data_IF_385806068753
#
_entry.id   IF_385806068753
#
_cell.length_a   1.000
_cell.length_b   1.000
_cell.length_c   1.000
_cell.angle_alpha   90.00
_cell.angle_beta   90.00
_cell.angle_gamma   90.00
#
_symmetry.space_group_name_H-M   'P 1'
#
loop_
_entity.id
_entity.type
_entity.pdbx_description
1 polymer ?
#
# COMPACT_ATOMS: atom_id res chain seq x y z
N UNK A 1 -14.68 -80.41 -40.47
CA UNK A 1 -14.15 -79.78 -39.23
C UNK A 1 -14.77 -79.32 -38.61
N UNK A 2 -14.00 -78.94 -36.88
CA UNK A 2 -15.27 -79.00 -36.36
C UNK A 2 -14.68 -78.46 -35.37
N UNK A 3 -16.23 -77.48 -33.90
CA UNK A 3 -15.60 -76.93 -32.86
C UNK A 3 -16.13 -75.84 -32.83
N UNK A 4 -16.44 -74.52 -31.99
CA UNK A 4 -16.91 -74.91 -30.46
C UNK A 4 -17.43 -73.90 -30.04
N UNK A 5 -18.70 -73.85 -29.43
CA UNK A 5 -18.72 -73.62 -28.14
C UNK A 5 -18.45 -72.66 -27.20
N UNK A 6 -19.56 -71.86 -26.82
CA UNK A 6 -19.40 -71.23 -25.69
C UNK A 6 -18.07 -70.31 -24.70
N UNK A 7 -17.96 -68.92 -24.77
CA UNK A 7 -17.71 -68.36 -22.97
C UNK A 7 -18.25 -67.01 -23.27
N UNK A 8 -19.25 -66.92 -22.02
CA UNK A 8 -19.60 -65.71 -21.54
C UNK A 8 -17.78 -65.89 -20.42
N UNK A 9 -17.86 -65.14 -20.36
CA UNK A 9 -16.63 -64.75 -19.06
C UNK A 9 -17.04 -63.00 -18.50
N UNK A 10 -17.39 -63.11 -17.35
CA UNK A 10 -17.55 -62.52 -16.23
C UNK A 10 -16.31 -62.24 -15.86
N UNK A 11 -16.32 -60.36 -15.69
CA UNK A 11 -15.06 -60.24 -15.24
C UNK A 11 -14.93 -59.79 -13.75
N UNK A 12 -14.37 -60.60 -12.68
CA UNK A 12 -14.85 -60.70 -11.32
C UNK A 12 -14.13 -58.71 -10.63
N UNK A 13 -14.80 -58.30 -9.85
CA UNK A 13 -14.28 -57.06 -8.99
C UNK A 13 -13.26 -57.20 -8.04
N UNK A 14 -12.64 -56.17 -8.06
CA UNK A 14 -11.72 -55.58 -6.80
C UNK A 14 -10.69 -56.39 -6.78
N UNK A 15 -9.20 -55.22 -6.67
CA UNK A 15 -8.32 -55.23 -6.44
C UNK A 15 -7.68 -53.66 -5.37
N UNK A 16 -8.20 -54.01 -4.31
CA UNK A 16 -7.68 -53.16 -3.58
C UNK A 16 -6.55 -52.50 -2.88
N UNK A 17 -5.31 -51.72 -3.53
CA UNK A 17 -4.26 -51.63 -3.27
C UNK A 17 -4.06 -50.29 -1.90
N UNK A 18 -4.04 -50.49 -0.67
CA UNK A 18 -3.84 -49.75 0.32
C UNK A 18 -2.38 -49.21 0.16
N UNK A 19 -2.29 -47.99 -0.55
CA UNK A 19 -0.87 -47.29 -0.75
C UNK A 19 -1.20 -46.35 0.24
N UNK A 20 -1.19 -46.73 1.41
CA UNK A 20 -0.76 -45.56 2.42
C UNK A 20 0.08 -44.82 2.31
N UNK A 21 -0.96 -43.49 1.97
CA UNK A 21 -0.36 -42.05 2.33
C UNK A 21 0.13 -41.65 3.59
N UNK A 22 1.70 -41.97 3.57
CA UNK A 22 1.77 -41.81 4.58
C UNK A 22 1.84 -39.77 5.14
N UNK A 23 0.82 -39.27 5.58
CA UNK A 23 1.11 -38.52 6.46
C UNK A 23 2.32 -37.63 6.78
N UNK A 24 3.09 -37.31 6.09
CA UNK A 24 3.47 -35.83 6.46
C UNK A 24 3.45 -34.24 6.05
N UNK A 25 2.07 -34.18 5.83
CA UNK A 25 1.81 -33.02 5.24
C UNK A 25 1.32 -31.85 7.10
N UNK A 26 2.96 -32.10 7.43
CA UNK A 26 3.08 -31.20 8.54
C UNK A 26 4.27 -30.22 8.28
N UNK A 27 4.81 -29.43 6.82
CA UNK A 27 5.35 -29.07 6.48
C UNK A 27 5.91 -27.72 7.45
N UNK A 28 6.91 -27.54 8.49
CA UNK A 28 6.95 -26.98 9.66
C UNK A 28 7.49 -25.20 9.07
N UNK A 29 6.84 -24.53 8.14
CA UNK A 29 6.76 -23.44 7.71
C UNK A 29 5.82 -22.21 8.54
N UNK A 30 5.65 -22.70 9.51
CA UNK A 30 4.55 -22.13 10.27
C UNK A 30 5.10 -21.45 11.48
N UNK A 31 6.65 -21.80 11.74
CA UNK A 31 7.41 -21.32 13.20
C UNK A 31 8.77 -21.26 12.77
N UNK A 32 9.11 -19.77 12.30
CA UNK A 32 10.62 -19.42 12.47
C UNK A 32 9.97 -17.77 12.87
N UNK A 33 9.86 -17.35 14.32
CA UNK A 33 10.86 -16.16 14.97
C UNK A 33 10.41 -15.15 14.18
N UNK A 34 9.28 -14.59 14.80
CA UNK A 34 9.30 -12.68 14.75
C UNK A 34 9.31 -12.32 16.07
N UNK A 35 10.76 -12.54 16.31
CA UNK A 35 11.04 -11.85 17.86
C UNK A 35 12.04 -11.18 18.02
N UNK A 36 11.87 -9.43 17.65
CA UNK A 36 12.47 -8.32 18.26
C UNK A 36 14.30 -8.00 16.98
N UNK A 37 13.71 -6.87 16.61
CA UNK A 37 14.74 -6.31 16.80
C UNK A 37 14.05 -4.84 17.26
N UNK A 38 13.93 -4.93 18.19
CA UNK A 38 13.91 -3.04 18.72
C UNK A 38 14.87 -2.55 18.56
N UNK A 39 14.99 -1.58 17.76
CA UNK A 39 16.47 -0.78 17.28
C UNK A 39 15.94 0.16 16.81
N UNK A 40 16.01 1.12 17.52
CA UNK A 40 16.63 2.97 17.57
C UNK A 40 16.38 3.19 16.63
N UNK A 41 15.32 4.03 16.06
CA UNK A 41 15.53 5.44 14.79
C UNK A 41 14.44 6.49 16.07
N UNK A 42 14.89 6.55 17.10
CA UNK A 42 15.17 8.28 17.44
C UNK A 42 15.69 9.10 16.74
N UNK A 43 15.59 9.39 15.39
CA UNK A 43 16.09 10.34 14.24
C UNK A 43 14.48 11.33 14.53
N UNK A 44 14.54 11.95 15.55
CA UNK A 44 13.73 13.49 15.51
C UNK A 44 14.54 14.60 14.62
N UNK A 45 15.13 14.23 13.66
CA UNK A 45 15.29 15.29 12.79
C UNK A 45 14.00 16.48 12.68
N UNK A 46 14.98 17.85 11.92
CA UNK A 46 13.52 19.09 11.11
C UNK A 46 12.78 18.76 10.60
N UNK A 47 12.00 17.10 10.34
CA UNK A 47 11.11 16.77 9.74
C UNK A 47 9.75 16.65 10.73
N UNK A 48 10.00 16.95 11.91
CA UNK A 48 8.87 16.76 13.01
C UNK A 48 8.56 18.59 12.37
N UNK A 49 9.56 19.63 12.95
CA UNK A 49 9.22 20.89 12.45
C UNK A 49 8.32 21.38 11.49
N UNK A 50 9.18 21.24 10.16
CA UNK A 50 8.13 20.77 9.22
C UNK A 50 6.81 20.18 9.16
N UNK A 51 6.78 19.58 9.32
CA UNK A 51 5.15 18.80 9.57
C UNK A 51 4.69 19.51 10.56
N UNK A 52 4.89 20.69 11.28
CA UNK A 52 3.77 21.22 12.19
C UNK A 52 3.19 22.63 11.64
N UNK A 53 4.50 22.83 11.00
CA UNK A 53 4.25 24.29 10.02
C UNK A 53 3.87 24.03 8.58
N UNK A 54 3.38 22.84 8.46
CA UNK A 54 2.93 22.48 6.79
C UNK A 54 1.04 22.29 7.49
N UNK A 55 1.15 21.74 8.70
CA UNK A 55 -0.11 21.93 9.19
C UNK A 55 -0.57 23.06 9.84
N UNK A 56 0.14 23.76 10.31
CA UNK A 56 -0.94 25.36 10.26
C UNK A 56 -0.82 25.75 9.12
N UNK A 57 0.18 25.68 8.29
CA UNK A 57 -0.22 26.60 6.50
C UNK A 57 -1.62 25.79 6.06
N UNK A 58 -1.95 24.69 6.34
CA UNK A 58 -2.92 23.98 6.33
C UNK A 58 -4.29 24.30 6.90
N UNK A 59 -4.39 24.71 8.14
CA UNK A 59 -5.48 25.10 8.93
C UNK A 59 -5.81 26.93 8.41
N UNK A 60 -4.56 27.51 8.29
CA UNK A 60 -4.39 28.83 7.77
C UNK A 60 -5.20 29.48 6.40
N UNK A 61 -5.39 28.27 5.92
CA UNK A 61 -5.78 28.07 4.58
C UNK A 61 -4.89 28.30 3.17
N UNK A 62 -3.61 28.72 3.86
CA UNK A 62 -2.34 28.98 2.64
C UNK A 62 -1.85 28.24 2.05
N UNK A 63 -2.48 27.27 2.15
CA UNK A 63 -2.04 25.41 1.37
C UNK A 63 -3.33 24.88 2.05
N UNK A 64 -2.84 23.75 0.80
CA UNK A 64 -4.02 22.88 0.13
C UNK A 64 -3.60 21.57 -0.03
N UNK A 65 -3.55 20.53 -0.62
CA UNK A 65 -3.37 19.17 -0.77
C UNK A 65 -4.47 18.91 -2.03
N UNK A 66 -3.71 18.28 -3.57
CA UNK A 66 -4.20 17.74 -4.67
C UNK A 66 -4.32 16.32 -3.95
N UNK A 67 -5.37 15.80 -4.87
CA UNK A 67 -6.05 14.58 -5.11
C UNK A 67 -4.75 13.58 -4.99
N UNK A 68 -3.83 13.78 -5.34
CA UNK A 68 -2.81 12.80 -5.94
C UNK A 68 -1.60 13.07 -4.43
N UNK A 69 -2.06 13.80 -3.57
CA UNK A 69 -1.41 13.80 -2.13
C UNK A 69 0.00 14.59 -2.25
N UNK A 70 -0.28 15.73 -3.10
CA UNK A 70 0.58 16.71 -3.90
C UNK A 70 0.30 18.09 -2.91
N UNK A 71 1.30 18.73 -1.88
CA UNK A 71 0.41 19.88 -1.16
C UNK A 71 0.69 21.35 -2.49
N UNK A 72 0.04 22.21 -2.14
CA UNK A 72 -0.34 22.88 -3.09
C UNK A 72 -0.42 24.50 -2.41
N UNK A 73 0.08 25.27 -2.98
CA UNK A 73 0.06 26.69 -2.05
C UNK A 73 -1.24 27.39 -2.84
N UNK A 74 -1.81 28.59 -1.72
CA UNK A 74 -2.96 29.09 -2.14
C UNK A 74 -2.73 30.52 -1.75
N UNK A 75 -3.76 30.94 -1.87
CA UNK A 75 -3.64 32.77 -1.69
C UNK A 75 -2.79 33.08 0.02
N UNK A 76 -1.83 34.47 0.02
CA UNK A 76 -1.44 34.59 1.09
C UNK A 76 -0.39 34.10 1.91
N UNK A 77 0.00 32.83 1.41
CA UNK A 77 1.07 31.87 1.29
C UNK A 77 2.66 32.76 1.58
N UNK A 78 3.53 32.56 2.68
CA UNK A 78 4.64 33.20 2.87
C UNK A 78 5.99 32.56 1.85
N UNK A 79 6.97 33.08 1.58
CA UNK A 79 8.25 32.28 0.44
C UNK A 79 8.63 31.48 1.92
N UNK A 80 8.62 31.38 3.64
CA UNK A 80 9.07 30.35 3.93
C UNK A 80 8.07 29.18 3.91
N UNK A 81 6.82 29.02 3.82
CA UNK A 81 5.63 28.21 3.07
C UNK A 81 5.79 27.69 2.01
N UNK A 82 6.10 28.30 1.26
CA UNK A 82 6.50 28.22 -0.10
C UNK A 82 7.31 27.12 -0.82
N UNK A 83 9.25 27.19 0.43
CA UNK A 83 9.85 26.22 0.49
C UNK A 83 9.48 24.93 1.29
N UNK A 84 8.92 24.87 2.51
CA UNK A 84 8.59 23.86 3.13
C UNK A 84 7.48 23.45 2.09
N UNK A 85 6.60 23.39 1.46
CA UNK A 85 5.92 22.43 0.07
C UNK A 85 6.54 22.29 -0.43
N UNK A 86 7.65 22.62 -1.29
CA UNK A 86 8.70 22.24 -2.32
C UNK A 86 9.36 21.22 -1.34
N UNK A 87 10.10 21.44 -0.20
CA UNK A 87 11.18 20.29 0.31
C UNK A 87 9.94 19.22 0.79
N UNK A 88 8.59 19.31 1.34
CA UNK A 88 7.82 18.21 1.50
C UNK A 88 7.11 17.49 0.28
N UNK A 89 7.09 18.15 -1.06
CA UNK A 89 6.48 17.64 -2.35
C UNK A 89 7.77 16.73 -2.61
N UNK A 90 9.38 16.65 -2.91
CA UNK A 90 10.28 16.62 -3.42
C UNK A 90 10.40 15.11 -2.15
N UNK A 91 10.46 15.39 -1.00
CA UNK A 91 10.25 13.92 0.03
C UNK A 91 8.99 12.87 -0.60
N UNK A 92 8.34 13.30 -1.02
CA UNK A 92 6.97 12.38 -1.10
C UNK A 92 7.17 11.76 -2.51
N UNK A 93 7.50 12.51 -3.18
CA UNK A 93 7.58 12.37 -5.07
C UNK A 93 9.05 11.31 -4.51
N UNK A 94 9.83 11.84 -3.93
CA UNK A 94 10.87 10.41 -3.62
C UNK A 94 10.54 8.95 -3.57
N UNK A 95 9.78 9.10 -2.38
CA UNK A 95 8.84 7.75 -1.69
C UNK A 95 7.90 7.43 -3.09
N UNK A 96 7.48 8.24 -3.52
CA UNK A 96 6.05 7.71 -4.51
C UNK A 96 6.57 7.19 -5.44
N UNK A 97 7.57 8.07 -6.24
CA UNK A 97 8.61 7.23 -7.37
C UNK A 97 9.37 5.65 -6.89
N UNK A 98 9.62 5.25 -5.89
CA UNK A 98 10.44 4.31 -5.06
C UNK A 98 8.78 3.14 -4.98
N UNK A 99 7.81 3.43 -4.39
CA UNK A 99 6.77 2.79 -3.99
C UNK A 99 5.87 2.74 -5.46
N UNK A 100 5.78 3.28 -7.20
CA UNK A 100 5.85 2.84 -7.96
C UNK A 100 6.81 1.67 -8.64
N UNK A 101 7.89 1.91 -8.25
CA UNK A 101 8.65 0.76 -9.29
C UNK A 101 8.63 -0.08 -8.50
N UNK A 102 8.03 -0.50 -7.48
CA UNK A 102 8.12 -1.79 -6.60
C UNK A 102 6.77 -2.62 -6.77
N UNK A 103 6.17 -1.51 -6.45
CA UNK A 103 4.38 -2.18 -7.00
C UNK A 103 4.15 -1.95 -8.65
N UNK A 104 4.85 -1.65 -9.65
CA UNK A 104 4.46 -1.78 -10.85
C UNK A 104 3.13 -0.67 -11.21
N UNK A 105 3.16 -0.02 -10.59
CA UNK A 105 1.67 0.93 -10.96
C UNK A 105 2.55 2.49 -11.11
N UNK A 106 1.99 3.24 -11.46
CA UNK A 106 2.29 5.02 -12.24
C UNK A 106 2.39 5.41 -10.42
N UNK A 107 3.41 6.77 -10.16
CA UNK A 107 3.97 7.30 -9.08
C UNK A 107 2.82 8.21 -8.85
N UNK A 108 1.54 8.67 -9.46
CA UNK A 108 0.30 9.47 -9.35
C UNK A 108 -1.00 8.49 -8.92
N UNK A 109 -0.81 6.63 -9.29
CA UNK A 109 -1.24 6.04 -8.03
C UNK A 109 -0.77 5.99 -6.77
N UNK A 110 0.13 5.77 -6.46
CA UNK A 110 0.62 5.90 -5.07
C UNK A 110 0.35 7.02 -4.30
N UNK A 111 0.34 8.28 -5.41
CA UNK A 111 0.07 9.67 -4.80
C UNK A 111 -1.30 9.57 -4.28
N UNK A 112 -2.33 8.92 -4.77
CA UNK A 112 -3.93 9.32 -4.53
C UNK A 112 -3.68 8.07 -3.50
N UNK A 113 -3.11 6.87 -3.00
CA UNK A 113 -3.61 5.99 -2.05
C UNK A 113 -2.55 7.23 -0.90
N UNK A 114 -1.61 7.72 -0.79
CA UNK A 114 -1.16 8.82 0.11
C UNK A 114 -2.09 9.81 0.34
N UNK A 115 -2.88 10.19 -0.57
CA UNK A 115 -3.51 11.50 -0.28
C UNK A 115 -4.83 11.08 0.69
N UNK A 116 -5.80 9.46 0.64
CA UNK A 116 -6.78 9.39 1.42
C UNK A 116 -6.06 9.04 2.99
N UNK A 117 -4.25 8.99 2.70
CA UNK A 117 -4.01 9.06 4.53
C UNK A 117 -3.35 10.27 4.49
N UNK A 118 -3.14 11.09 3.89
CA UNK A 118 -3.13 12.69 4.29
C UNK A 118 -4.25 13.18 4.67
N UNK A 119 -5.42 13.35 3.62
CA UNK A 119 -6.68 13.66 4.02
C UNK A 119 -7.47 12.99 5.46
N UNK A 120 -6.68 12.07 6.40
CA UNK A 120 -7.35 11.33 7.64
C UNK A 120 -6.55 12.10 8.09
N UNK A 121 -4.93 12.36 8.43
CA UNK A 121 -4.20 13.41 8.89
C UNK A 121 -4.73 14.64 9.18
N UNK A 122 -4.52 15.04 8.31
CA UNK A 122 -4.58 16.60 8.10
C UNK A 122 -5.61 17.51 9.02
N UNK A 123 -5.03 18.73 9.51
CA UNK A 123 -5.94 19.29 10.67
C UNK A 123 -7.70 19.59 9.79
N UNK A 124 -8.53 20.07 10.81
CA UNK A 124 -10.19 20.37 10.38
C UNK A 124 -9.62 21.83 9.55
N UNK A 125 -10.12 22.23 8.91
CA UNK A 125 -10.27 23.30 7.62
C UNK A 125 -9.23 23.26 7.14
N UNK A 126 -8.27 21.96 6.45
CA UNK A 126 -7.59 21.96 5.10
C UNK A 126 -8.64 22.05 3.92
N UNK A 127 -7.45 22.66 3.06
CA UNK A 127 -8.29 22.50 1.78
C UNK A 127 -7.69 21.53 0.77
N UNK A 128 -8.44 21.19 0.06
CA UNK A 128 -8.31 19.87 -1.08
C UNK A 128 -8.56 19.99 -2.41
N UNK A 129 -7.58 20.17 -3.47
CA UNK A 129 -8.20 19.90 -4.65
C UNK A 129 -8.56 18.55 -5.32
N UNK A 130 -10.08 17.89 -5.62
CA UNK A 130 -9.85 17.30 -6.13
C UNK A 130 -10.02 17.08 -7.75
N UNK A 131 -9.86 15.90 -8.43
CA UNK A 131 -9.74 15.34 -9.31
C UNK A 131 -10.33 16.20 -10.74
N UNK A 132 -11.18 16.62 -9.90
CA UNK A 132 -12.40 17.57 -11.16
C UNK A 132 -11.56 19.21 -10.97
N UNK A 133 -10.90 19.37 -10.25
CA UNK A 133 -10.20 20.89 -10.37
C UNK A 133 -10.95 21.71 -8.72
N UNK A 134 -12.17 21.36 -8.42
CA UNK A 134 -12.90 21.43 -7.17
C UNK A 134 -12.18 21.56 -6.37
N UNK A 135 -11.92 22.88 -5.26
CA UNK A 135 -11.85 23.15 -3.96
C UNK A 135 -13.11 22.73 -2.90
N UNK A 136 -12.55 21.51 -2.26
CA UNK A 136 -13.31 21.00 -1.03
C UNK A 136 -12.75 21.79 0.65
N UNK A 137 -13.17 21.76 1.60
CA UNK A 137 -12.94 22.31 2.68
C UNK A 137 -13.18 20.94 3.83
N UNK A 138 -12.24 20.31 4.52
CA UNK A 138 -12.41 19.51 5.63
C UNK A 138 -13.04 19.87 6.60
#
# INVERSE_FOLDING_TARGET
MPTCACAWRKKPNRMSTPTRFSSYFTAPWLTTIIIAVAAMVLISGPIAAQSHLLDSARAAGTVGERHDGIAIIRAGASEEVAQIVKNINDQRLAIYRKRAAAEGISTEAVGQIYAKQIFQKAPTGTWFLNASGQWVRK
#
